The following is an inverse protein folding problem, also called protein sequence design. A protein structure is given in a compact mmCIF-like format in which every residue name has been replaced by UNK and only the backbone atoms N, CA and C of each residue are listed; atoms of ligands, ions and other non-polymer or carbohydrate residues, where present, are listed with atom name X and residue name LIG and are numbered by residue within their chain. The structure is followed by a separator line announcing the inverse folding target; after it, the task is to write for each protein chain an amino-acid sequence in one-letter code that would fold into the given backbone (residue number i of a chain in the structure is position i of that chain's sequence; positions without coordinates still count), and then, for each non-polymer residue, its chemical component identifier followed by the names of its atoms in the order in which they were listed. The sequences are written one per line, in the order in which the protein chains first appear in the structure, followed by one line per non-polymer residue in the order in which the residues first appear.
data_IF_110384392752
#
_entry.id   IF_110384392752
#
_cell.length_a   1.000
_cell.length_b   1.000
_cell.length_c   1.000
_cell.angle_alpha   90.00
_cell.angle_beta   90.00
_cell.angle_gamma   90.00
#
_symmetry.space_group_name_H-M   'P 1'
#
loop_
_entity.id
_entity.type
_entity.pdbx_description
1 polymer ?
#
# COMPACT_ATOMS: atom_id res chain seq x y z
N UNK A 1 28.02 -3.09 -43.63
CA UNK A 1 27.06 -2.18 -43.54
C UNK A 1 25.83 -2.38 -43.34
N UNK A 2 25.51 -1.68 -41.53
CA UNK A 2 23.95 -2.19 -41.51
C UNK A 2 23.31 -1.00 -41.99
N UNK A 3 21.91 -1.35 -43.31
CA UNK A 3 20.95 0.13 -43.67
C UNK A 3 20.72 0.81 -42.86
N UNK A 4 20.46 1.89 -42.44
CA UNK A 4 19.23 2.85 -42.17
C UNK A 4 18.19 2.50 -41.59
N UNK A 5 17.50 1.99 -40.35
CA UNK A 5 16.19 1.54 -40.45
C UNK A 5 14.86 3.20 -40.29
N UNK A 6 13.77 3.37 -41.08
CA UNK A 6 13.46 3.80 -41.58
C UNK A 6 12.52 5.23 -40.50
N UNK A 7 13.20 6.47 -39.67
CA UNK A 7 12.39 7.05 -38.76
C UNK A 7 11.33 7.58 -38.90
N UNK A 8 11.37 8.16 -40.68
CA UNK A 8 9.95 8.89 -41.11
C UNK A 8 8.71 7.90 -41.01
N UNK A 9 8.70 6.51 -40.80
CA UNK A 9 7.97 5.19 -41.14
C UNK A 9 7.06 5.09 -39.90
N UNK A 10 8.12 5.55 -39.26
CA UNK A 10 7.47 5.30 -37.10
C UNK A 10 6.59 6.13 -37.22
N UNK A 11 7.53 7.82 -37.56
CA UNK A 11 6.51 9.23 -37.18
C UNK A 11 5.25 9.04 -37.44
N UNK A 12 4.86 8.42 -38.67
CA UNK A 12 3.92 8.45 -40.10
C UNK A 12 2.55 7.85 -39.03
N UNK A 13 3.50 6.30 -38.90
CA UNK A 13 2.75 5.12 -37.80
C UNK A 13 2.33 6.17 -36.56
N UNK A 14 3.04 6.69 -35.78
CA UNK A 14 2.52 7.75 -34.64
C UNK A 14 1.44 8.76 -34.78
N UNK A 15 1.41 9.44 -35.81
CA UNK A 15 0.53 10.38 -36.61
C UNK A 15 -0.34 10.34 -37.05
N UNK A 16 -0.91 8.99 -37.56
CA UNK A 16 -2.13 8.20 -37.98
C UNK A 16 -2.71 7.47 -37.09
N UNK A 17 -2.13 6.79 -35.88
CA UNK A 17 -2.33 6.46 -34.70
C UNK A 17 -2.86 7.56 -33.43
N UNK A 18 -2.72 8.66 -33.74
CA UNK A 18 -3.42 10.32 -33.32
C UNK A 18 -4.38 10.76 -33.95
N UNK A 19 -4.79 10.34 -34.91
CA UNK A 19 -5.64 10.95 -36.43
C UNK A 19 -7.03 9.20 -35.67
N UNK A 20 -6.55 8.43 -35.66
CA UNK A 20 -7.76 7.29 -35.30
C UNK A 20 -8.14 7.64 -34.00
N UNK A 21 -8.73 8.51 -33.92
CA UNK A 21 -10.03 8.69 -32.41
C UNK A 21 -10.53 7.41 -31.68
N UNK A 22 -10.31 7.50 -30.42
CA UNK A 22 -10.79 6.84 -29.26
C UNK A 22 -11.50 5.31 -29.96
N UNK A 23 -12.91 6.17 -30.03
CA UNK A 23 -14.08 4.96 -30.80
C UNK A 23 -14.02 5.83 -32.14
N UNK A 24 -14.12 5.28 -33.89
CA UNK A 24 -14.64 5.70 -34.99
C UNK A 24 -16.05 6.31 -35.01
N UNK A 25 -15.87 7.53 -35.05
CA UNK A 25 -17.35 8.55 -35.24
C UNK A 25 -18.46 8.48 -33.97
N UNK A 26 -17.03 8.57 -32.89
CA UNK A 26 -17.42 9.45 -31.82
C UNK A 26 -16.32 10.06 -30.78
N UNK A 27 -16.68 11.42 -30.79
CA UNK A 27 -16.00 12.08 -30.54
C UNK A 27 -15.26 12.02 -28.78
N UNK A 28 -13.92 12.08 -28.83
CA UNK A 28 -13.06 11.48 -27.72
C UNK A 28 -13.50 11.62 -26.77
N UNK A 29 -14.01 12.72 -25.78
CA UNK A 29 -14.57 13.09 -24.62
C UNK A 29 -15.53 12.16 -24.06
N UNK A 30 -16.49 11.77 -25.55
CA UNK A 30 -17.74 10.79 -25.19
C UNK A 30 -17.21 9.21 -24.77
N UNK A 31 -16.34 9.08 -25.59
CA UNK A 31 -15.31 7.69 -25.90
C UNK A 31 -14.78 7.32 -24.46
N UNK A 32 -14.02 8.38 -24.04
CA UNK A 32 -13.55 8.56 -22.70
C UNK A 32 -14.56 8.20 -21.46
N UNK A 33 -15.94 8.58 -21.46
CA UNK A 33 -16.80 8.28 -20.61
C UNK A 33 -17.43 7.05 -20.47
N UNK A 34 -17.55 6.64 -22.10
CA UNK A 34 -17.85 5.07 -21.70
C UNK A 34 -17.55 4.22 -21.70
N UNK A 35 -15.65 3.96 -22.07
CA UNK A 35 -14.53 3.14 -22.04
C UNK A 35 -14.24 3.67 -20.45
N UNK A 36 -14.23 4.67 -19.48
CA UNK A 36 -14.28 4.68 -18.73
C UNK A 36 -15.28 3.53 -17.19
N UNK A 37 -16.01 2.83 -18.36
CA UNK A 37 -17.18 2.65 -17.39
C UNK A 37 -17.15 0.86 -17.43
N UNK A 38 -15.85 0.26 -18.31
CA UNK A 38 -15.49 -0.62 -18.59
C UNK A 38 -14.27 -1.18 -17.90
N UNK A 39 -14.21 -2.27 -17.17
CA UNK A 39 -13.22 -2.95 -16.42
C UNK A 39 -12.01 -2.71 -17.25
N UNK A 40 -10.95 -2.23 -16.52
CA UNK A 40 -9.65 -1.75 -17.11
C UNK A 40 -8.80 -3.05 -17.99
N UNK A 41 -8.95 -4.11 -17.09
CA UNK A 41 -8.56 -4.88 -17.87
C UNK A 41 -8.97 -5.51 -19.34
N UNK A 42 -10.05 -5.35 -19.70
CA UNK A 42 -10.69 -5.42 -21.25
C UNK A 42 -9.87 -4.34 -22.15
N UNK A 43 -9.97 -2.70 -21.08
CA UNK A 43 -9.52 -1.87 -22.20
C UNK A 43 -8.30 -1.94 -22.70
N UNK A 44 -7.45 -2.79 -21.46
CA UNK A 44 -5.87 -3.15 -22.14
C UNK A 44 -5.97 -4.28 -22.80
N UNK A 45 -6.73 -5.52 -22.73
CA UNK A 45 -6.58 -6.19 -23.82
C UNK A 45 -6.78 -5.88 -25.23
N UNK A 46 -7.95 -5.19 -25.88
CA UNK A 46 -8.59 -5.04 -26.64
C UNK A 46 -8.20 -3.78 -27.93
N UNK A 47 -7.28 -3.17 -27.89
CA UNK A 47 -7.02 -2.68 -28.56
C UNK A 47 -5.34 -1.67 -27.54
N UNK A 48 -4.64 -0.96 -28.60
CA UNK A 48 -3.50 -0.05 -28.42
C UNK A 48 -4.20 1.48 -28.13
N UNK A 49 -4.90 1.93 -28.43
CA UNK A 49 -5.47 3.01 -27.96
C UNK A 49 -6.00 3.31 -26.85
N UNK A 50 -6.47 2.21 -26.68
CA UNK A 50 -7.38 2.02 -25.17
C UNK A 50 -6.55 1.58 -24.67
N UNK A 51 -5.35 1.26 -24.67
CA UNK A 51 -4.48 0.70 -23.36
C UNK A 51 -3.38 1.92 -23.29
N UNK A 52 -2.94 2.97 -24.18
CA UNK A 52 -2.85 4.22 -24.25
C UNK A 52 -3.50 5.33 -23.74
N UNK A 53 -4.62 5.04 -23.68
CA UNK A 53 -5.78 6.35 -22.90
C UNK A 53 -5.90 5.73 -21.60
N UNK A 54 -5.48 4.44 -21.22
CA UNK A 54 -5.39 4.05 -19.54
C UNK A 54 -4.40 4.29 -18.77
N UNK A 55 -3.33 4.26 -19.49
CA UNK A 55 -2.16 5.38 -18.82
C UNK A 55 -2.02 7.15 -19.15
N UNK A 56 -3.04 7.51 -19.49
CA UNK A 56 -3.75 8.89 -19.94
C UNK A 56 -3.68 9.82 -18.64
N UNK A 57 -3.39 10.95 -18.15
CA UNK A 57 -3.89 11.57 -17.04
C UNK A 57 -5.08 11.74 -16.97
N UNK A 58 -5.56 12.07 -17.82
CA UNK A 58 -7.37 11.86 -18.51
C UNK A 58 -8.09 10.96 -18.09
N UNK A 59 -7.52 9.85 -18.04
CA UNK A 59 -8.09 8.58 -17.41
C UNK A 59 -8.41 8.35 -15.93
N UNK A 60 -9.33 7.88 -15.43
CA UNK A 60 -9.42 8.09 -14.09
C UNK A 60 -8.59 6.42 -13.54
N UNK A 61 -7.52 6.73 -12.54
CA UNK A 61 -6.48 6.30 -12.48
C UNK A 61 -7.34 4.70 -11.35
N UNK A 62 -6.66 3.46 -12.15
CA UNK A 62 -7.31 2.08 -11.34
C UNK A 62 -5.88 2.25 -10.55
N UNK A 63 -6.01 1.18 -9.25
CA UNK A 63 -5.06 0.68 -8.29
C UNK A 63 -4.12 0.02 -8.91
N UNK A 64 -2.46 0.39 -7.99
CA UNK A 64 -1.62 -0.50 -8.68
C UNK A 64 -1.12 -0.79 -6.84
N UNK A 65 -0.44 -1.52 -6.81
CA UNK A 65 0.42 -2.27 -5.52
C UNK A 65 1.75 -1.46 -5.69
N UNK A 66 2.00 -0.96 -4.66
CA UNK A 66 3.26 -0.44 -4.38
C UNK A 66 4.03 -1.14 -2.70
N UNK A 67 5.44 -1.32 -3.68
CA UNK A 67 6.05 -1.83 -2.54
C UNK A 67 7.36 -1.12 -2.36
N UNK A 68 7.37 -1.44 -0.73
CA UNK A 68 9.10 -1.10 -0.34
C UNK A 68 9.65 -2.71 -0.51
N UNK A 69 10.63 -2.59 -1.46
CA UNK A 69 11.53 -3.95 -1.72
C UNK A 69 13.08 -3.68 -0.92
N UNK A 70 13.74 -4.61 -0.52
CA UNK A 70 15.26 -4.73 -0.34
C UNK A 70 16.08 -6.17 -0.67
N UNK A 71 16.86 -5.97 -0.93
CA UNK A 71 18.00 -7.57 -1.10
C UNK A 71 18.25 -7.76 0.42
N UNK A 72 18.18 -9.16 0.32
CA UNK A 72 18.35 -9.75 1.85
C UNK A 72 19.67 -9.48 2.78
N UNK A 73 20.97 -8.81 2.11
CA UNK A 73 22.11 -8.73 3.18
C UNK A 73 22.66 -7.36 2.21
N UNK A 74 21.19 -6.44 1.66
CA UNK A 74 21.87 -4.96 1.69
C UNK A 74 20.85 -4.14 2.65
N UNK A 75 21.26 -3.03 2.88
CA UNK A 75 20.50 -1.91 3.80
C UNK A 75 19.73 -0.96 3.27
N UNK A 76 19.68 -1.18 1.59
CA UNK A 76 19.09 -0.58 0.88
C UNK A 76 17.93 -1.07 0.56
N UNK A 77 17.05 0.19 0.55
CA UNK A 77 15.42 0.48 0.10
C UNK A 77 15.08 0.43 -0.72
N UNK A 78 14.62 -0.10 -2.05
CA UNK A 78 13.84 0.30 -3.21
C UNK A 78 12.52 0.15 -3.48
N UNK A 79 11.89 1.23 -4.05
CA UNK A 79 10.23 1.45 -4.09
C UNK A 79 9.95 1.19 -5.39
N UNK A 80 9.06 0.54 -5.81
CA UNK A 80 8.29 -0.08 -7.02
C UNK A 80 6.77 -0.03 -6.80
N UNK A 81 6.47 0.12 -8.17
CA UNK A 81 4.94 -0.14 -8.32
C UNK A 81 5.03 -1.17 -9.36
N UNK A 82 4.05 -2.28 -8.67
CA UNK A 82 3.38 -3.13 -9.88
C UNK A 82 2.56 -3.12 -10.71
N UNK A 83 2.24 -2.97 -11.53
CA UNK A 83 0.86 -2.97 -12.61
C UNK A 83 -0.29 -4.12 -12.67
N UNK A 84 -1.18 -4.07 -12.21
CA UNK A 84 -1.49 -5.46 -12.51
C UNK A 84 -1.79 -5.70 -13.72
N UNK A 85 -1.89 -4.89 -14.46
CA UNK A 85 -2.56 -5.57 -15.83
C UNK A 85 -1.61 -4.99 -16.93
N UNK A 86 -0.43 -4.93 -16.79
CA UNK A 86 0.66 -5.22 -17.56
C UNK A 86 1.64 -6.60 -16.81
N UNK A 87 1.12 -6.56 -15.34
CA UNK A 87 2.10 -7.79 -14.60
C UNK A 87 3.74 -7.38 -14.40
N UNK A 88 3.59 -5.83 -14.25
CA UNK A 88 5.23 -5.67 -14.90
C UNK A 88 5.57 -4.50 -13.45
N UNK A 89 6.46 -4.75 -12.76
CA UNK A 89 7.48 -3.74 -11.49
C UNK A 89 8.06 -2.52 -12.58
N UNK A 90 7.78 -1.62 -12.05
CA UNK A 90 8.01 -0.43 -12.38
C UNK A 90 8.95 0.15 -11.25
N UNK A 91 10.18 0.45 -11.21
CA UNK A 91 10.83 1.73 -10.44
C UNK A 91 10.16 2.95 -9.86
N UNK A 92 10.17 3.52 -8.98
CA UNK A 92 9.47 5.23 -8.44
C UNK A 92 11.21 5.48 -8.71
N UNK A 93 10.76 6.88 -8.92
CA UNK A 93 11.92 7.27 -9.04
C UNK A 93 12.78 7.90 -7.21
N UNK A 94 14.10 7.85 -7.09
CA UNK A 94 14.98 8.44 -6.34
C UNK A 94 13.95 9.59 -5.31
N UNK A 95 13.63 9.05 -4.08
CA UNK A 95 13.34 10.17 -3.40
C UNK A 95 14.64 11.47 -2.85
N UNK A 96 14.17 12.65 -2.80
CA UNK A 96 15.27 13.75 -2.64
C UNK A 96 16.00 12.86 -1.76
N UNK A 97 17.65 13.98 -2.26
CA UNK A 97 18.51 13.78 -1.41
C UNK A 97 18.86 13.58 0.31
N UNK A 98 18.09 12.63 1.16
CA UNK A 98 18.52 12.49 2.09
C UNK A 98 19.48 11.28 2.45
N UNK A 99 20.46 11.60 3.38
CA UNK A 99 20.99 10.16 3.73
C UNK A 99 20.16 8.74 3.58
N UNK A 100 20.66 7.86 3.56
CA UNK A 100 20.16 6.59 2.71
C UNK A 100 19.23 5.87 3.54
N UNK A 101 18.26 5.92 3.79
CA UNK A 101 17.11 4.37 4.11
C UNK A 101 17.83 3.41 4.56
N UNK A 102 18.04 3.23 5.72
CA UNK A 102 18.68 2.32 6.18
C UNK A 102 17.89 0.90 7.06
N UNK A 103 17.32 -0.12 6.34
CA UNK A 103 16.99 -1.18 6.47
C UNK A 103 17.65 -1.65 7.77
N UNK A 104 19.18 -1.84 7.68
CA UNK A 104 20.19 -2.62 8.69
C UNK A 104 21.49 -1.42 8.42
N UNK A 105 21.71 -1.42 9.79
CA UNK A 105 22.73 -0.42 10.03
C UNK A 105 23.97 -1.18 10.59
N UNK A 106 25.33 -1.01 9.63
CA UNK A 106 26.47 -1.81 9.93
C UNK A 106 27.07 -2.07 11.00
N UNK A 107 26.25 -0.82 12.23
CA UNK A 107 26.25 -0.99 13.67
C UNK A 107 25.91 -2.36 14.53
N UNK A 108 24.82 -3.02 13.79
CA UNK A 108 24.03 -4.06 14.09
C UNK A 108 23.82 -4.76 13.27
N UNK A 109 24.55 -6.30 14.02
CA UNK A 109 24.80 -7.62 13.53
C UNK A 109 23.09 -8.36 13.15
N UNK A 110 22.45 -8.25 13.59
CA UNK A 110 21.03 -9.19 13.43
C UNK A 110 19.64 -8.15 13.46
N UNK A 111 19.49 -6.77 13.35
CA UNK A 111 18.31 -6.34 13.64
C UNK A 111 17.84 -5.29 12.30
N UNK A 112 16.64 -5.85 11.64
CA UNK A 112 15.88 -4.98 10.68
C UNK A 112 15.55 -3.98 11.48
N UNK A 113 15.93 -3.01 10.83
CA UNK A 113 15.15 -1.25 11.08
C UNK A 113 13.77 -1.25 11.07
N UNK A 114 12.68 -0.76 11.52
CA UNK A 114 11.69 -0.49 11.47
C UNK A 114 11.26 0.33 10.33
N UNK A 115 10.52 0.21 9.33
CA UNK A 115 10.51 1.05 8.18
C UNK A 115 9.01 1.80 8.74
N UNK A 116 8.12 2.73 8.60
CA UNK A 116 7.06 2.94 9.04
C UNK A 116 6.50 4.09 7.85
N UNK A 117 5.94 3.17 7.16
CA UNK A 117 4.84 3.63 6.05
C UNK A 117 3.39 3.82 6.21
N UNK A 118 2.63 4.54 5.33
CA UNK A 118 1.31 4.31 5.40
C UNK A 118 0.58 5.27 3.74
N UNK A 119 -0.26 4.69 3.66
CA UNK A 119 -1.09 5.14 2.46
C UNK A 119 -2.19 5.89 2.84
N UNK A 120 -2.10 7.29 2.34
CA UNK A 120 -3.00 8.59 2.66
C UNK A 120 -3.41 9.37 1.16
N UNK A 121 -4.75 9.28 1.44
CA UNK A 121 -5.27 10.15 0.56
C UNK A 121 -4.76 10.01 -1.24
N UNK A 122 -4.44 8.73 -1.62
CA UNK A 122 -3.73 8.29 -2.85
C UNK A 122 -2.75 8.47 -2.90
N UNK A 123 -1.97 9.24 -1.97
CA UNK A 123 0.15 9.29 -1.67
C UNK A 123 0.37 8.24 -1.01
N UNK A 124 1.99 7.83 -0.91
CA UNK A 124 3.01 7.03 -0.12
C UNK A 124 3.39 8.61 0.67
N UNK A 125 3.34 7.79 1.99
CA UNK A 125 3.96 8.69 3.17
C UNK A 125 4.77 7.76 3.46
N UNK A 126 6.00 8.29 3.77
CA UNK A 126 7.50 7.64 4.87
C UNK A 126 7.52 8.53 5.85
N UNK A 127 7.10 7.80 7.14
CA UNK A 127 6.99 8.56 8.79
C UNK A 127 8.22 8.56 8.92
N UNK A 128 8.62 6.68 9.07
CA UNK A 128 10.17 6.69 10.19
C UNK A 128 10.82 5.70 9.28
N UNK A 129 12.12 5.95 9.09
CA UNK A 129 12.89 5.05 8.75
C UNK A 129 14.38 5.31 9.37
N UNK A 130 15.10 4.33 9.89
CA UNK A 130 16.72 4.65 10.21
C UNK A 130 17.44 5.31 9.66
N UNK A 131 18.06 6.11 9.70
CA UNK A 131 19.29 6.72 8.90
C UNK A 131 21.13 6.09 9.40
N UNK A 132 21.85 6.19 8.51
CA UNK A 132 23.31 6.37 9.40
C UNK A 132 23.74 6.93 10.29
N UNK A 133 22.68 7.86 11.05
CA UNK A 133 23.11 8.61 12.27
C UNK A 133 21.83 8.03 13.53
N UNK A 134 20.97 6.60 13.36
CA UNK A 134 20.41 6.16 13.91
C UNK A 134 19.43 7.33 14.28
N UNK A 135 19.10 8.36 13.48
CA UNK A 135 18.26 8.98 14.17
C UNK A 135 16.44 8.72 14.13
N UNK A 136 15.20 8.36 15.25
CA UNK A 136 14.66 7.43 15.40
C UNK A 136 13.38 7.86 14.39
N UNK A 137 13.25 9.25 13.47
CA UNK A 137 12.22 8.78 12.82
C UNK A 137 12.72 10.58 11.68
N UNK A 138 12.25 10.68 10.39
CA UNK A 138 12.72 11.51 9.69
C UNK A 138 12.18 12.55 10.05
N UNK A 139 12.66 13.93 10.09
CA UNK A 139 12.23 15.78 10.68
C UNK A 139 10.85 16.02 9.89
N UNK A 140 10.89 15.52 8.81
CA UNK A 140 10.16 15.59 7.72
C UNK A 140 9.32 14.18 6.90
N UNK A 141 8.24 13.36 7.28
CA UNK A 141 8.07 12.48 6.50
C UNK A 141 8.75 13.00 4.79
N UNK A 142 8.43 12.09 4.21
CA UNK A 142 8.55 11.93 2.35
C UNK A 142 7.30 11.52 2.04
N UNK A 143 6.67 12.21 0.94
CA UNK A 143 5.87 11.86 0.49
C UNK A 143 5.75 11.87 -0.87
N UNK A 144 5.47 10.94 -1.52
CA UNK A 144 5.57 10.07 -3.02
C UNK A 144 3.50 10.45 -3.80
N UNK A 145 3.80 11.13 -4.57
CA UNK A 145 2.35 11.48 -5.17
C UNK A 145 2.27 10.78 -6.75
N UNK A 146 1.77 9.39 -6.94
CA UNK A 146 1.68 9.00 -8.10
C UNK A 146 1.31 9.82 -9.56
N UNK A 147 0.31 10.32 -9.16
CA UNK A 147 -0.25 10.97 -10.63
C UNK A 147 1.10 12.38 -11.18
N UNK A 148 2.02 12.90 -10.18
CA UNK A 148 3.51 13.71 -10.74
C UNK A 148 4.35 13.16 -10.83
N UNK A 149 4.51 11.76 -10.36
CA UNK A 149 5.93 10.74 -10.12
C UNK A 149 7.00 11.24 -9.17
N UNK A 150 6.08 12.07 -7.95
CA UNK A 150 7.20 12.86 -7.51
C UNK A 150 7.35 12.40 -6.23
N UNK A 151 8.88 13.26 -5.54
CA UNK A 151 8.60 13.16 -4.31
C UNK A 151 8.46 14.59 -3.55
N UNK A 152 7.61 14.67 -2.89
CA UNK A 152 7.78 15.89 -1.55
C UNK A 152 8.01 15.92 -0.17
N UNK A 153 7.94 16.99 0.82
CA UNK A 153 8.47 16.61 2.06
C UNK A 153 6.93 16.99 2.34
N UNK A 154 6.60 16.13 3.69
CA UNK A 154 5.69 16.59 4.67
C UNK A 154 5.68 17.81 5.42
N UNK A 155 4.72 18.33 6.23
CA UNK A 155 5.19 18.83 7.55
C UNK A 155 5.77 18.33 8.62
N UNK A 156 6.94 19.13 8.98
CA UNK A 156 7.47 18.38 9.94
C UNK A 156 7.24 17.27 11.22
N UNK A 157 7.79 16.93 11.58
CA UNK A 157 7.01 15.69 12.70
C UNK A 157 7.82 16.30 14.20
N UNK A 158 6.48 16.96 14.93
CA UNK A 158 7.05 17.22 16.08
C UNK A 158 6.70 16.14 17.26
N UNK A 159 7.48 16.01 17.97
CA UNK A 159 7.73 14.34 19.12
C UNK A 159 6.61 13.76 19.37
N UNK A 160 5.19 14.49 19.11
CA UNK A 160 4.12 14.51 20.06
C UNK A 160 2.67 14.57 19.28
N UNK A 161 2.69 15.02 18.00
CA UNK A 161 1.26 14.44 17.46
C UNK A 161 1.44 13.55 16.49
N UNK A 162 -0.23 12.84 16.15
CA UNK A 162 -0.84 12.23 15.23
C UNK A 162 -2.06 13.03 14.08
N UNK A 163 -1.66 12.26 12.85
CA UNK A 163 -2.46 12.84 12.26
C UNK A 163 -3.81 13.43 11.92
N UNK A 164 -4.45 14.23 11.99
CA UNK A 164 -5.94 14.48 12.04
C UNK A 164 -5.93 16.11 10.89
N UNK A 165 -5.63 16.06 10.03
CA UNK A 165 -6.41 16.20 8.22
C UNK A 165 -5.72 16.07 7.42
N UNK A 166 -6.33 15.06 6.83
CA UNK A 166 -5.62 15.03 4.94
C UNK A 166 -5.95 16.29 4.08
N UNK A 167 -6.76 16.84 4.50
CA UNK A 167 -7.07 18.49 4.01
C UNK A 167 -5.90 19.64 4.07
N UNK A 168 -5.72 19.41 5.57
CA UNK A 168 -4.59 20.72 5.78
C UNK A 168 -3.76 20.44 6.15
N UNK A 169 -2.83 19.34 5.73
CA UNK A 169 -1.38 18.92 6.06
C UNK A 169 -0.85 19.30 7.57
N UNK A 170 -1.89 19.30 8.75
CA UNK A 170 -1.21 20.12 9.78
C UNK A 170 -1.79 18.55 10.98
N UNK A 171 -0.75 19.02 11.85
CA UNK A 171 -0.66 18.04 13.32
C UNK A 171 -1.30 18.33 14.35
N UNK A 172 -2.45 17.78 14.78
CA UNK A 172 -3.09 18.17 15.93
C UNK A 172 -2.69 17.24 17.47
N UNK A 173 -2.78 17.86 18.45
CA UNK A 173 -3.21 17.07 19.76
C UNK A 173 -3.99 16.08 19.72
N UNK A 174 -3.97 15.00 19.78
CA UNK A 174 -5.29 14.59 20.35
C UNK A 174 -5.01 13.76 22.02
N UNK A 175 -6.22 13.13 22.50
CA UNK A 175 -5.93 12.80 24.12
C UNK A 175 -4.98 11.78 24.44
N UNK A 176 -4.20 12.22 25.18
CA UNK A 176 -3.28 11.21 25.50
C UNK A 176 -3.90 10.28 26.07
N UNK A 177 -3.33 8.76 25.28
CA UNK A 177 -2.83 7.11 25.98
C UNK A 177 -2.21 7.74 27.28
N UNK A 178 -2.72 7.70 28.42
CA UNK A 178 -2.08 7.28 29.68
C UNK A 178 -1.23 6.12 30.29
N UNK A 179 -1.39 4.97 29.50
CA UNK A 179 -0.94 3.88 29.99
C UNK A 179 0.45 3.76 28.97
N UNK A 180 1.59 3.84 29.48
CA UNK A 180 3.03 3.55 29.24
C UNK A 180 3.42 2.32 28.62
N UNK A 181 2.49 0.98 28.69
CA UNK A 181 2.48 -0.49 28.49
C UNK A 181 2.16 0.00 26.33
N UNK A 182 2.05 1.21 25.57
CA UNK A 182 2.10 1.17 24.38
C UNK A 182 2.90 2.16 24.11
N UNK A 183 4.14 2.27 25.18
CA UNK A 183 5.11 3.29 24.65
C UNK A 183 6.64 2.18 24.66
N UNK A 184 6.45 1.04 24.85
CA UNK A 184 7.86 0.26 24.62
C UNK A 184 8.49 -0.61 23.65
N UNK A 185 6.46 -1.00 22.84
CA UNK A 185 6.84 -2.47 21.75
C UNK A 185 6.60 -2.17 20.47
N UNK A 186 6.46 -2.91 19.41
CA UNK A 186 5.87 -2.06 18.03
C UNK A 186 4.51 -2.55 18.31
N UNK A 187 3.67 -1.45 18.63
CA UNK A 187 2.50 -1.54 18.62
C UNK A 187 1.88 -1.57 16.78
N UNK A 188 0.99 -2.45 16.62
CA UNK A 188 -0.28 -2.53 15.60
C UNK A 188 -1.15 -1.88 16.03
N UNK A 189 -2.04 -1.20 14.45
CA UNK A 189 -3.21 -0.51 14.48
C UNK A 189 -3.67 -0.11 13.05
N UNK A 190 -4.85 -0.41 13.17
CA UNK A 190 -5.70 -0.04 12.30
C UNK A 190 -7.26 1.08 12.80
N UNK A 191 -7.28 1.47 11.58
CA UNK A 191 -8.47 2.47 11.68
C UNK A 191 -9.65 1.85 11.17
N UNK A 192 -10.54 1.92 12.12
CA UNK A 192 -12.42 1.37 11.71
C UNK A 192 -13.33 1.56 12.56
N UNK A 193 -14.01 2.26 11.24
CA UNK A 193 -15.59 3.02 11.52
C UNK A 193 -15.33 4.56 12.35
N UNK A 194 -14.29 4.77 12.44
CA UNK A 194 -14.04 5.72 12.85
C UNK A 194 -13.39 6.32 14.20
N UNK A 195 -12.86 4.51 14.53
CA UNK A 195 -12.01 4.11 15.89
C UNK A 195 -10.23 4.14 15.26
N UNK A 196 -9.70 4.39 15.95
CA UNK A 196 -8.50 4.01 15.99
C UNK A 196 -7.77 2.45 17.17
N UNK A 197 -8.15 1.57 16.50
CA UNK A 197 -7.81 0.02 17.52
C UNK A 197 -6.18 -0.17 17.13
N UNK A 198 -5.48 -0.09 18.76
CA UNK A 198 -4.58 -0.53 18.77
C UNK A 198 -4.19 -1.97 19.77
N UNK A 199 -2.91 -2.36 19.55
CA UNK A 199 -2.66 -3.27 20.40
C UNK A 199 -1.48 -2.80 20.82
N UNK A 200 -0.52 -3.81 21.33
CA UNK A 200 0.94 -3.33 22.65
C UNK A 200 1.86 -3.96 21.94
N UNK A 201 1.44 -6.01 21.28
CA UNK A 201 2.75 -6.54 20.71
C UNK A 201 1.76 -7.04 19.41
N UNK A 202 3.04 -7.00 18.69
CA UNK A 202 2.80 -7.77 16.77
C UNK A 202 2.93 -9.14 17.05
N UNK A 203 2.41 -10.26 16.01
CA UNK A 203 2.12 -11.20 16.14
C UNK A 203 1.22 -12.09 17.08
N UNK A 204 1.01 -13.20 17.31
CA UNK A 204 0.35 -14.40 17.92
C UNK A 204 0.78 -13.92 19.35
N UNK A 205 1.69 -13.51 20.05
CA UNK A 205 1.74 -13.07 21.25
C UNK A 205 0.39 -12.30 22.13
N UNK A 206 0.00 -12.99 23.13
CA UNK A 206 -0.86 -12.18 24.21
C UNK A 206 -0.58 -10.96 24.51
N UNK A 207 -1.50 -10.07 23.94
CA UNK A 207 -1.63 -8.39 24.05
C UNK A 207 -3.16 -8.21 24.71
N UNK A 208 -2.55 -6.36 24.82
CA UNK A 208 -3.53 -5.89 25.34
C UNK A 208 -3.99 -5.01 24.18
N UNK A 209 -5.21 -4.36 24.24
CA UNK A 209 -5.94 -3.55 23.20
C UNK A 209 -6.69 -2.32 23.67
N UNK A 210 -6.44 -1.29 23.06
CA UNK A 210 -7.36 -0.11 23.38
C UNK A 210 -8.12 0.29 21.88
N UNK A 211 -8.87 0.93 22.00
CA UNK A 211 -9.59 1.47 20.85
C UNK A 211 -9.72 3.27 21.33
N UNK A 212 -9.30 3.83 20.31
CA UNK A 212 -9.68 5.41 20.45
C UNK A 212 -10.37 5.92 19.55
N UNK A 213 -11.59 6.68 20.16
CA UNK A 213 -12.72 7.37 19.78
C UNK A 213 -12.36 8.29 18.65
N UNK A 214 -12.38 8.12 17.92
CA UNK A 214 -12.10 9.59 16.82
C UNK A 214 -12.89 11.09 17.12
N UNK A 215 -14.32 10.71 17.02
CA UNK A 215 -15.43 12.13 16.96
C UNK A 215 -15.18 12.18 18.73
N UNK A 216 -14.90 11.27 19.88
CA UNK A 216 -15.31 11.74 21.45
C UNK A 216 -13.72 11.89 21.51
N UNK A 217 -12.69 12.06 20.90
CA UNK A 217 -11.66 12.19 21.59
C UNK A 217 -11.08 11.55 22.58
N UNK A 218 -11.61 10.21 22.70
CA UNK A 218 -11.25 9.68 24.55
C UNK A 218 -11.20 7.89 23.51
N UNK A 219 -9.77 7.48 25.19
CA UNK A 219 -9.78 6.03 24.59
C UNK A 219 -10.88 5.39 25.63
N UNK A 220 -10.86 3.74 24.99
CA UNK A 220 -11.82 2.83 25.47
C UNK A 220 -11.04 1.88 25.36
N UNK A 221 -11.57 0.46 26.47
CA UNK A 221 -11.38 -0.95 26.52
C UNK A 221 -11.20 -1.60 25.19
N UNK A 222 -10.96 -1.79 24.41
CA UNK A 222 -10.92 -3.19 23.26
C UNK A 222 -12.07 -4.51 23.37
N UNK A 223 -13.34 -4.62 22.88
CA UNK A 223 -13.77 -5.73 22.81
C UNK A 223 -12.95 -7.42 23.03
N UNK A 224 -13.33 -8.01 24.07
CA UNK A 224 -12.73 -9.31 24.26
C UNK A 224 -12.27 -10.13 22.94
N UNK A 225 -13.60 -10.26 22.27
CA UNK A 225 -13.63 -10.85 20.84
C UNK A 225 -12.85 -10.11 19.60
N UNK A 226 -12.78 -9.60 19.79
CA UNK A 226 -11.79 -8.60 18.97
C UNK A 226 -10.20 -8.87 19.37
N UNK A 227 -9.90 -8.72 20.36
CA UNK A 227 -8.66 -8.72 21.25
C UNK A 227 -8.11 -9.81 20.97
N UNK A 228 -8.99 -11.09 21.49
CA UNK A 228 -8.95 -12.67 21.60
C UNK A 228 -8.27 -12.92 19.61
N UNK A 229 -9.22 -12.45 18.78
CA UNK A 229 -8.81 -13.24 17.62
C UNK A 229 -7.88 -12.42 16.56
N UNK A 230 -6.80 -11.36 17.24
CA UNK A 230 -5.90 -10.38 16.96
C UNK A 230 -4.67 -11.42 16.79
N UNK A 231 -4.68 -12.36 16.06
CA UNK A 231 -3.39 -12.97 15.84
C UNK A 231 -2.68 -12.91 14.71
N UNK A 232 -2.19 -11.67 14.62
CA UNK A 232 -1.18 -11.39 13.21
C UNK A 232 -1.54 -9.76 12.33
N UNK A 233 -1.30 -9.19 11.29
CA UNK A 233 -1.04 -8.31 10.64
C UNK A 233 -2.84 -8.43 10.43
N UNK A 234 -3.77 -6.86 10.77
CA UNK A 234 -4.73 -6.31 10.30
C UNK A 234 -4.99 -5.27 9.70
N UNK A 235 -5.87 -5.34 8.78
CA UNK A 235 -6.00 -4.39 8.03
C UNK A 235 -7.76 -3.69 7.92
N UNK A 236 -8.05 -3.05 7.75
CA UNK A 236 -9.28 -2.72 7.71
C UNK A 236 -9.77 -2.16 5.85
N UNK A 237 -10.66 -2.59 5.41
CA UNK A 237 -11.37 -1.85 3.84
C UNK A 237 -12.46 -1.19 3.82
N UNK A 238 -11.86 -0.19 3.49
CA UNK A 238 -13.16 0.94 3.47
C UNK A 238 -13.55 1.74 4.53
N UNK A 239 -12.67 1.72 5.89
CA UNK A 239 -12.99 2.02 6.86
C UNK A 239 -14.32 1.31 7.83
N UNK A 240 -14.30 -0.20 7.04
CA UNK A 240 -16.00 -0.74 7.25
C UNK A 240 -15.64 -1.96 7.41
N UNK A 241 -15.08 -3.03 6.47
CA UNK A 241 -14.63 -4.38 7.51
C UNK A 241 -13.20 -4.10 7.42
N UNK A 242 -13.06 -5.43 8.21
CA UNK A 242 -11.85 -5.59 9.53
C UNK A 242 -11.10 -6.90 9.39
N UNK A 243 -10.15 -7.25 8.87
CA UNK A 243 -9.38 -8.77 8.30
C UNK A 243 -8.02 -8.44 8.85
N UNK A 244 -7.69 -10.00 9.75
CA UNK A 244 -6.70 -10.26 10.15
C UNK A 244 -6.00 -11.77 9.49
N UNK A 245 -4.80 -11.40 9.53
CA UNK A 245 -4.47 -12.43 9.37
C UNK A 245 -3.68 -13.45 10.36
N UNK A 246 -4.27 -14.95 10.69
CA UNK A 246 -3.13 -15.81 11.61
C UNK A 246 -2.09 -16.10 11.74
N UNK A 247 -1.17 -15.27 11.74
CA UNK A 247 0.35 -15.58 11.82
C UNK A 247 0.18 -16.97 11.55
N UNK A 248 0.30 -17.63 12.51
CA UNK A 248 0.67 -19.32 13.14
C UNK A 248 -0.03 -19.94 12.14
N UNK A 249 -1.49 -19.85 11.68
CA UNK A 249 -2.34 -20.81 11.09
C UNK A 249 -2.61 -20.75 9.47
N UNK A 250 -1.95 -19.09 9.47
CA UNK A 250 -2.54 -19.00 7.93
C UNK A 250 -3.48 -18.75 7.68
N UNK A 251 -4.42 -18.43 8.31
CA UNK A 251 -5.97 -18.21 8.36
C UNK A 251 -6.18 -16.63 8.06
N UNK A 252 -6.85 -16.24 6.83
CA UNK A 252 -7.86 -15.01 6.74
C UNK A 252 -9.23 -14.97 7.32
N UNK A 253 -9.29 -13.98 8.22
CA UNK A 253 -10.62 -13.84 9.27
C UNK A 253 -11.13 -12.62 8.79
N UNK A 254 -12.64 -12.38 9.22
CA UNK A 254 -13.05 -11.23 8.95
C UNK A 254 -13.55 -11.12 10.23
N UNK A 255 -13.75 -9.69 10.53
CA UNK A 255 -14.11 -9.47 12.36
C UNK A 255 -16.09 -9.15 11.88
N UNK A 256 -16.59 -10.08 12.72
CA UNK A 256 -18.41 -9.68 13.11
C UNK A 256 -18.32 -8.79 14.11
N UNK A 257 -18.84 -7.67 14.01
CA UNK A 257 -18.78 -6.68 15.21
C UNK A 257 -20.02 -7.16 16.23
N UNK A 258 -21.48 -7.87 15.38
CA UNK A 258 -22.45 -7.84 16.00
C UNK A 258 -22.15 -9.13 17.34
N UNK A 259 -21.52 -10.37 16.72
CA UNK A 259 -20.70 -11.40 17.63
C UNK A 259 -19.60 -11.23 18.45
N UNK A 260 -18.89 -10.06 18.25
CA UNK A 260 -17.56 -9.81 18.71
C UNK A 260 -16.80 -10.98 18.36
N UNK A 261 -16.83 -11.70 17.19
CA UNK A 261 -16.11 -12.67 16.45
C UNK A 261 -15.28 -12.51 15.48
N UNK A 262 -14.74 -13.57 15.20
CA UNK A 262 -13.61 -13.52 13.85
C UNK A 262 -14.40 -14.79 13.17
N UNK A 263 -14.39 -14.82 11.97
CA UNK A 263 -14.81 -15.74 11.10
C UNK A 263 -13.97 -16.09 9.67
N UNK A 264 -13.83 -17.39 9.81
CA UNK A 264 -12.68 -17.77 8.75
C UNK A 264 -13.24 -17.52 7.17
N UNK A 265 -12.20 -16.70 6.47
CA UNK A 265 -12.79 -17.20 4.98
C UNK A 265 -11.91 -17.90 4.17
N UNK A 266 -10.71 -18.43 4.37
CA UNK A 266 -9.88 -19.08 3.63
C UNK A 266 -8.45 -19.42 4.47
N UNK A 267 -8.16 -20.53 4.46
CA UNK A 267 -6.26 -21.09 5.21
C UNK A 267 -5.53 -21.60 3.64
N UNK A 268 -4.21 -20.84 3.90
CA UNK A 268 -3.30 -21.03 2.92
C UNK A 268 -2.31 -21.15 3.59
N UNK A 269 -1.25 -22.12 3.23
CA UNK A 269 0.14 -22.08 3.67
C UNK A 269 1.17 -20.83 3.45
N UNK A 270 0.62 -20.25 2.39
CA UNK A 270 1.31 -18.75 2.12
C UNK A 270 1.52 -17.88 2.94
N UNK A 271 -0.02 -17.52 3.93
CA UNK A 271 -0.13 -16.62 4.49
C UNK A 271 0.21 -17.09 5.89
N UNK A 272 1.01 -17.96 6.12
CA UNK A 272 1.59 -18.36 7.30
C UNK A 272 3.23 -17.32 7.29
N UNK A 273 3.60 -16.77 9.07
CA UNK A 273 4.32 -15.26 8.99
C UNK A 273 3.69 -14.29 8.88
N UNK A 274 2.83 -14.32 8.30
CA UNK A 274 2.48 -12.68 7.77
C UNK A 274 3.26 -11.26 8.53
N UNK A 275 3.17 -10.57 7.56
CA UNK A 275 4.26 -9.47 8.53
C UNK A 275 3.18 -7.98 8.14
N UNK A 276 2.63 -8.25 6.73
CA UNK A 276 1.69 -6.99 6.43
C UNK A 276 0.72 -7.38 5.93
N UNK A 277 -0.84 -6.76 6.55
CA UNK A 277 -1.81 -6.78 5.85
C UNK A 277 -2.39 -5.84 5.21
N UNK A 278 -3.36 -5.47 3.91
CA UNK A 278 -3.83 -4.06 3.38
C UNK A 278 -5.17 -4.88 2.15
N UNK A 279 -6.49 -3.67 2.91
CA UNK A 279 -7.09 -4.07 2.46
C UNK A 279 -7.82 -3.20 1.21
N UNK A 280 -8.26 -3.26 0.02
CA UNK A 280 -9.01 -2.57 -0.75
C UNK A 280 -9.74 -3.34 -1.76
N UNK A 281 -11.22 -2.30 -1.88
CA UNK A 281 -11.92 -2.82 -3.26
C UNK A 281 -12.27 -4.50 -2.99
N UNK A 282 -12.50 -5.38 -2.10
CA UNK A 282 -12.21 -6.59 -1.99
C UNK A 282 -11.41 -7.47 -2.12
N UNK A 283 -10.37 -6.65 -2.43
CA UNK A 283 -8.90 -7.36 -2.21
C UNK A 283 -7.54 -6.85 -1.15
N UNK A 284 -7.20 -8.07 -0.61
CA UNK A 284 -6.04 -8.41 0.02
C UNK A 284 -4.87 -8.52 0.04
N UNK A 285 -3.63 -7.51 0.20
CA UNK A 285 -2.49 -7.92 -0.25
C UNK A 285 -1.73 -8.35 1.22
N UNK A 286 -0.98 -9.29 1.39
CA UNK A 286 -0.59 -10.00 2.22
C UNK A 286 1.39 -10.23 2.22
N UNK A 287 1.81 -9.51 3.19
CA UNK A 287 3.65 -9.55 2.92
C UNK A 287 3.46 -10.70 4.27
N UNK A 288 4.47 -11.82 3.32
CA UNK A 288 4.52 -13.26 4.29
C UNK A 288 6.35 -13.66 3.87
N UNK A 289 6.82 -14.45 4.47
CA UNK A 289 8.07 -15.17 4.15
C UNK A 289 8.22 -15.66 2.84
N UNK A 290 6.51 -15.96 2.56
CA UNK A 290 6.60 -16.70 0.79
C UNK A 290 6.25 -15.66 -0.31
N UNK A 291 6.63 -14.26 0.30
CA UNK A 291 6.67 -13.06 -0.76
C UNK A 291 5.37 -12.43 -0.44
N UNK A 292 4.67 -11.72 -1.42
CA UNK A 292 3.48 -10.84 -2.02
C UNK A 292 2.62 -11.57 -2.74
N UNK A 293 0.97 -11.81 -1.40
CA UNK A 293 0.02 -12.69 -2.08
C UNK A 293 -1.06 -11.46 -2.26
N UNK A 294 -1.92 -11.63 -3.47
CA UNK A 294 -2.87 -11.46 -3.51
C UNK A 294 -4.13 -12.40 -3.15
N UNK A 295 -5.32 -12.00 -2.21
CA UNK A 295 -6.01 -12.50 -2.12
C UNK A 295 -7.55 -11.77 -2.71
N UNK A 296 -8.33 -12.32 -3.57
CA UNK A 296 -9.74 -12.21 -3.92
C UNK A 296 -10.87 -12.33 -2.99
N UNK A 297 -11.08 -11.64 -2.04
CA UNK A 297 -12.52 -12.34 -1.12
C UNK A 297 -13.98 -11.54 -1.97
N UNK A 298 -13.92 -10.79 -3.33
CA UNK A 298 -15.26 -10.68 -3.76
C UNK A 298 -15.55 -11.54 -4.41
N UNK A 299 -14.27 -12.78 -4.95
CA UNK A 299 -14.79 -13.78 -5.35
C UNK A 299 -15.09 -15.20 -4.68
N UNK A 300 -16.27 -16.10 -5.55
CA UNK A 300 -16.88 -17.18 -4.91
C UNK A 300 -16.63 -18.57 -5.35
N UNK A 301 -15.44 -19.30 -4.93
CA UNK A 301 -14.92 -19.32 -3.24
C UNK A 301 -13.76 -18.32 -3.71
N UNK A 302 -13.19 -17.40 -2.47
CA UNK A 302 -12.32 -16.82 -2.71
C UNK A 302 -10.95 -16.92 -3.65
N UNK A 303 -10.06 -16.18 -3.56
CA UNK A 303 -9.00 -16.99 -4.54
C UNK A 303 -7.93 -16.39 -4.45
N UNK A 304 -6.42 -16.53 -4.51
CA UNK A 304 -5.47 -16.77 -3.77
C UNK A 304 -4.33 -16.81 -5.13
N UNK A 305 -3.64 -14.99 -5.11
CA UNK A 305 -2.55 -15.15 -6.38
C UNK A 305 -1.28 -14.96 -5.90
N UNK A 306 -0.26 -15.53 -6.40
CA UNK A 306 1.54 -14.76 -6.24
C UNK A 306 1.78 -13.82 -6.71
N UNK A 307 2.27 -12.55 -6.20
CA UNK A 307 2.77 -11.76 -6.92
C UNK A 307 4.44 -11.85 -7.07
N UNK A 308 4.35 -11.78 -8.45
CA UNK A 308 6.12 -12.77 -9.59
C UNK A 308 6.84 -11.28 -8.07
N UNK A 309 7.74 -11.39 -7.45
CA UNK A 309 8.51 -10.33 -7.16
C UNK A 309 9.82 -10.16 -8.40
N UNK A 310 10.41 -8.46 -8.59
CA UNK A 310 11.50 -8.74 -9.06
C UNK A 310 13.23 -9.49 -7.99
N UNK A 311 13.95 -10.20 -9.12
CA UNK A 311 14.91 -11.28 -8.54
C UNK A 311 15.88 -10.10 -7.65
N UNK A 312 16.22 -10.88 -6.87
CA UNK A 312 17.02 -10.78 -5.97
C UNK A 312 16.23 -9.95 -4.22
N UNK A 313 15.30 -9.92 -4.75
CA UNK A 313 14.56 -8.59 -3.92
C UNK A 313 13.13 -8.97 -2.95
N UNK A 314 13.32 -8.68 -1.63
CA UNK A 314 12.16 -9.37 -1.06
C UNK A 314 11.33 -8.28 -0.24
N UNK A 315 10.03 -8.58 -0.03
CA UNK A 315 8.78 -7.52 0.06
C UNK A 315 9.17 -7.03 2.00
N UNK A 316 9.09 -5.44 1.82
CA UNK A 316 9.31 -4.84 3.19
C UNK A 316 7.70 -4.38 3.59
N UNK A 317 7.21 -4.06 2.65
CA UNK A 317 6.11 -3.30 2.71
C UNK A 317 5.04 -3.00 1.41
N UNK A 318 4.13 -3.02 1.73
CA UNK A 318 3.00 -2.91 0.51
C UNK A 318 1.67 -2.04 0.79
N UNK A 319 1.60 -1.65 -0.54
CA UNK A 319 0.43 -0.66 0.03
C UNK A 319 0.21 -0.48 -1.38
N UNK A 320 -1.53 -0.01 -1.40
CA UNK A 320 -2.34 0.04 -2.51
C UNK A 320 -2.67 1.38 -2.90
N UNK A 321 -2.29 2.29 -3.66
CA UNK A 321 -2.48 3.32 -4.48
C UNK A 321 -2.80 3.69 -6.25
N UNK A 322 -3.15 4.52 -6.84
CA UNK A 322 -3.24 5.26 -7.75
C UNK A 322 -1.98 4.58 -8.43
N UNK A 323 -2.44 4.27 -9.84
CA UNK A 323 -1.42 4.06 -11.02
C UNK A 323 -0.74 5.28 -11.15
N UNK A 324 0.56 5.35 -11.70
CA UNK A 324 0.88 6.25 -12.56
C UNK A 324 0.57 6.63 -13.70
N UNK A 325 0.66 7.36 -14.50
CA UNK A 325 0.54 8.03 -16.13
C UNK A 325 1.64 7.80 -16.40
N UNK A 326 1.87 6.88 -18.02
CA UNK A 326 3.39 6.92 -18.59
C UNK A 326 3.49 8.78 -18.48
N UNK A 327 4.86 8.56 -18.85
CA UNK A 327 5.72 9.78 -19.03
C UNK A 327 5.39 9.69 -20.29
N UNK A 328 5.39 11.25 -21.21
CA UNK A 328 5.07 11.54 -22.29
C UNK A 328 6.80 11.90 -22.38
#
# INVERSE_FOLDING_TARGET
MPMPMDSTKRQKEEEEEEEEGLIPGLPDHIAQLSLASLPPKLLFTLSHSWRRLLYSPTFPPFNCLYALLAPPHSPSLHFHAYDPLSATWQALPPPPPEPPLLLRHPAFLSRSLAVQSISLGGRLLLLAATTHNLTPALPRPLVFHPPSRSWSHGPPLSPRRCLAHAAAWEWQPKAQLRDARFSREAVDAVGWRGTLCMVNVKGDAAKEGVVYDVAGDFWKDMPEGMLNGWRGPVAAMEERLMFVVDEAKGALRKYIPQQDAWEDILHNHRLKGAQQLVAHQGKLCVVSPSGISVVDVAAAPPRIFPVKLPEGLEPVAVHVLPRMPLLH
#
